data_IF_769882963122
#
_entry.id   IF_769882963122
#
_cell.length_a   1.000
_cell.length_b   1.000
_cell.length_c   1.000
_cell.angle_alpha   90.00
_cell.angle_beta   90.00
_cell.angle_gamma   90.00
#
_symmetry.space_group_name_H-M   'P 1'
#
loop_
_entity.id
_entity.type
_entity.pdbx_description
1 polymer ?
#
# COMPACT_ATOMS: atom_id res chain seq x y z
N UNK A 1 -7.83 9.80 -3.96
CA UNK A 1 -7.38 8.73 -2.60
C UNK A 1 -8.72 9.07 -1.90
N UNK A 2 -10.02 8.65 -1.09
CA UNK A 2 -11.12 8.56 -0.51
C UNK A 2 -10.32 8.50 0.99
N UNK A 3 -10.50 9.35 1.66
CA UNK A 3 -9.98 8.93 2.88
C UNK A 3 -11.36 8.85 3.78
N UNK A 4 -11.45 7.60 4.61
CA UNK A 4 -12.67 7.81 5.72
C UNK A 4 -12.11 8.24 7.06
N UNK A 5 -13.24 9.26 7.30
CA UNK A 5 -12.78 10.11 8.50
C UNK A 5 -13.62 9.38 9.80
N UNK A 6 -14.12 7.99 9.98
CA UNK A 6 -14.83 7.44 10.45
C UNK A 6 -14.03 6.29 10.56
N UNK A 7 -13.88 5.62 12.06
CA UNK A 7 -13.40 4.17 12.42
C UNK A 7 -14.54 3.67 12.22
N UNK A 8 -13.79 2.65 11.51
CA UNK A 8 -14.62 1.64 10.63
C UNK A 8 -14.35 0.56 11.99
N UNK A 9 -15.26 -0.73 12.72
CA UNK A 9 -15.36 -1.48 13.49
C UNK A 9 -15.79 -2.70 12.35
N UNK A 10 -14.47 -2.97 11.73
CA UNK A 10 -14.16 -4.57 10.89
C UNK A 10 -12.88 -5.01 10.89
N UNK A 11 -13.67 -6.30 11.48
CA UNK A 11 -12.14 -7.35 10.91
C UNK A 11 -12.39 -8.42 9.98
N UNK A 12 -11.36 -7.71 9.10
CA UNK A 12 -11.56 -7.91 7.80
C UNK A 12 -11.30 -9.90 7.10
N UNK A 13 -10.31 -10.17 8.10
CA UNK A 13 -10.10 -11.56 8.03
C UNK A 13 -11.09 -12.76 8.24
N UNK A 14 -12.20 -11.84 9.21
CA UNK A 14 -13.93 -12.83 9.43
C UNK A 14 -14.62 -12.35 8.99
N UNK A 15 -14.77 -11.01 8.82
CA UNK A 15 -15.91 -10.92 7.66
C UNK A 15 -15.22 -9.15 6.66
N UNK A 16 -15.40 -9.79 5.54
CA UNK A 16 -14.69 -8.70 4.21
C UNK A 16 -16.35 -8.32 3.78
N UNK A 17 -17.03 -8.08 4.37
CA UNK A 17 -18.21 -7.86 3.66
C UNK A 17 -18.46 -6.45 3.62
N UNK A 18 -18.51 -5.78 4.97
CA UNK A 18 -18.47 -4.13 4.67
C UNK A 18 -17.72 -3.55 4.30
N UNK A 19 -16.33 -4.07 3.98
CA UNK A 19 -14.96 -3.89 2.94
C UNK A 19 -15.54 -3.73 1.79
N UNK A 20 -15.74 -4.16 1.05
CA UNK A 20 -16.59 -4.79 -0.15
C UNK A 20 -17.71 -3.69 -0.50
N UNK A 21 -19.01 -3.71 0.43
CA UNK A 21 -19.57 -2.77 0.00
C UNK A 21 -19.24 -1.39 -0.50
N UNK A 22 -18.13 -0.87 0.85
CA UNK A 22 -17.25 0.35 1.52
C UNK A 22 -16.52 0.13 -0.10
N UNK A 23 -15.84 -0.25 -0.46
CA UNK A 23 -15.04 -0.04 -1.54
C UNK A 23 -16.07 -0.17 -2.91
N UNK A 24 -17.28 -1.00 -2.72
CA UNK A 24 -18.28 -0.98 -4.09
C UNK A 24 -18.62 0.60 -3.96
N UNK A 25 -19.16 1.10 -3.27
CA UNK A 25 -19.86 2.63 -3.09
C UNK A 25 -18.63 3.54 -3.11
N UNK A 26 -17.30 3.56 -3.09
CA UNK A 26 -16.47 4.25 -3.24
C UNK A 26 -15.77 4.20 -4.22
N UNK A 27 -16.00 3.32 -5.63
CA UNK A 27 -15.82 3.00 -6.64
C UNK A 27 -13.82 2.37 -6.78
N UNK A 28 -13.40 1.63 -5.35
CA UNK A 28 -12.17 1.21 -5.24
C UNK A 28 -11.46 0.09 -5.44
N UNK A 29 -10.66 -0.01 -6.41
CA UNK A 29 -9.80 -1.58 -6.22
C UNK A 29 -9.38 -2.07 -5.41
N UNK A 30 -8.59 -0.65 -4.47
CA UNK A 30 -7.12 -1.07 -3.62
C UNK A 30 -7.44 -0.14 -2.23
N UNK A 31 -7.16 -1.11 -1.74
CA UNK A 31 -7.24 -0.38 0.00
C UNK A 31 -6.63 -0.56 0.59
N UNK A 32 -6.44 0.52 1.64
CA UNK A 32 -5.12 0.19 3.07
C UNK A 32 -6.18 0.20 4.34
N UNK A 33 -5.89 -0.03 5.14
CA UNK A 33 -6.85 -0.06 6.49
C UNK A 33 -5.73 0.03 7.86
N UNK A 34 -5.61 0.74 8.23
CA UNK A 34 -5.09 0.77 9.77
C UNK A 34 -6.23 -0.33 10.92
N UNK A 35 -4.98 -0.72 11.54
CA UNK A 35 -5.85 -1.41 12.68
C UNK A 35 -4.63 -1.43 14.00
N UNK A 36 -4.89 -1.41 15.49
CA UNK A 36 -3.91 -1.60 16.37
C UNK A 36 -4.49 -2.75 17.57
N UNK A 37 -3.88 -3.94 17.57
CA UNK A 37 -4.39 -4.71 18.79
C UNK A 37 -2.95 -4.81 19.80
N UNK A 38 -3.63 -5.51 21.11
CA UNK A 38 -2.80 -6.13 21.68
C UNK A 38 -1.37 -7.21 20.79
N UNK A 39 -2.10 -7.84 20.29
CA UNK A 39 -1.71 -9.15 19.41
C UNK A 39 -0.73 -8.13 18.14
N UNK A 40 -1.58 -7.45 17.66
CA UNK A 40 -0.80 -6.98 16.55
C UNK A 40 -0.81 -5.58 16.45
N UNK A 41 0.12 -4.66 17.20
CA UNK A 41 0.52 -2.95 17.33
C UNK A 41 0.61 -2.82 15.97
N UNK A 42 0.17 -1.55 15.80
CA UNK A 42 0.63 -1.07 14.29
C UNK A 42 0.26 -1.57 13.13
N UNK A 43 -0.74 -2.55 12.58
CA UNK A 43 -0.89 -3.03 11.66
C UNK A 43 -1.65 -2.56 10.49
N UNK A 44 -0.91 -2.49 9.53
CA UNK A 44 -1.67 -1.81 8.10
C UNK A 44 -1.70 -2.97 6.93
N UNK A 45 -2.53 -3.12 7.08
CA UNK A 45 -3.76 -3.86 5.45
C UNK A 45 -3.60 -3.55 4.32
N UNK A 46 -2.89 -4.15 3.56
CA UNK A 46 -3.38 -3.74 2.30
C UNK A 46 -3.43 -4.56 1.25
N UNK A 47 -5.15 -4.65 0.47
CA UNK A 47 -5.51 -5.17 -0.31
C UNK A 47 -6.04 -4.88 -1.45
N UNK A 48 -6.26 -5.79 -2.95
CA UNK A 48 -7.02 -5.50 -4.13
C UNK A 48 -8.27 -5.98 -3.76
N UNK A 49 -9.35 -5.55 -4.87
CA UNK A 49 -10.66 -5.77 -4.84
C UNK A 49 -10.85 -6.12 -6.89
N UNK A 50 -11.43 -7.39 -6.78
CA UNK A 50 -11.68 -7.74 -7.91
C UNK A 50 -13.51 -7.78 -8.21
N UNK A 51 -13.93 -7.78 -9.21
CA UNK A 51 -15.21 -8.20 -10.10
C UNK A 51 -15.82 -7.22 -8.59
N UNK A 52 -16.07 -7.02 -7.34
CA UNK A 52 -16.52 -6.32 -6.16
C UNK A 52 -16.40 -7.30 -5.11
N UNK A 53 -15.15 -7.90 -5.48
CA UNK A 53 -14.67 -9.15 -4.14
C UNK A 53 -13.27 -8.72 -3.77
N UNK A 54 -13.35 -9.12 -2.32
CA UNK A 54 -11.58 -9.09 -2.47
C UNK A 54 -10.98 -10.08 -3.13
N UNK A 55 -9.45 -9.55 -3.35
CA UNK A 55 -9.01 -10.63 -4.57
C UNK A 55 -7.51 -11.24 -3.77
N UNK A 56 -6.93 -10.34 -2.76
CA UNK A 56 -6.25 -10.93 -1.93
C UNK A 56 -6.19 -9.62 -1.01
N UNK A 57 -5.07 -9.90 0.29
CA UNK A 57 -5.16 -9.16 1.37
C UNK A 57 -3.55 -9.77 2.40
N UNK A 58 -2.93 -8.76 2.68
CA UNK A 58 -1.99 -8.66 3.04
C UNK A 58 -1.57 -7.67 4.46
N UNK A 59 -1.47 -7.93 5.58
CA UNK A 59 -0.56 -7.55 6.94
C UNK A 59 0.60 -6.80 7.05
N UNK A 60 1.01 -5.58 7.49
CA UNK A 60 2.31 -5.26 7.43
C UNK A 60 2.43 -5.08 8.71
N UNK A 61 2.89 -5.89 9.69
CA UNK A 61 3.28 -4.93 11.21
C UNK A 61 4.49 -3.67 11.27
N UNK A 62 3.74 -2.41 11.18
CA UNK A 62 4.82 -1.35 11.30
C UNK A 62 5.58 -1.56 12.54
N UNK A 63 7.19 -1.83 12.14
CA UNK A 63 8.14 -1.39 13.30
C UNK A 63 9.02 -0.24 13.04
N UNK A 64 9.63 0.54 14.22
CA UNK A 64 10.60 1.87 13.79
C UNK A 64 9.96 2.78 12.93
N UNK A 65 8.69 3.03 13.03
CA UNK A 65 8.40 4.17 12.12
C UNK A 65 9.41 5.12 11.90
N UNK A 66 9.80 5.96 11.37
CA UNK A 66 9.80 7.54 11.17
C UNK A 66 9.30 8.16 10.00
N UNK A 67 8.70 9.55 11.14
CA UNK A 67 7.70 10.32 9.68
C UNK A 67 8.79 11.48 8.71
N UNK A 68 8.21 11.71 7.45
CA UNK A 68 8.48 12.48 6.96
C UNK A 68 9.28 13.82 7.82
N UNK A 69 8.74 14.16 8.73
CA UNK A 69 9.44 15.37 9.67
C UNK A 69 10.16 15.14 10.30
N UNK A 70 10.55 13.78 10.30
CA UNK A 70 11.84 13.55 11.67
C UNK A 70 12.96 13.64 10.46
N UNK A 71 13.19 13.49 9.18
CA UNK A 71 13.99 13.65 8.28
C UNK A 71 14.09 15.50 7.74
N UNK A 72 15.33 15.64 8.33
CA UNK A 72 16.21 17.11 7.47
C UNK A 72 16.38 17.37 6.01
N UNK A 73 15.49 16.77 5.22
CA UNK A 73 15.73 17.10 3.91
C UNK A 73 14.46 17.73 3.18
N UNK A 74 14.69 17.82 1.92
CA UNK A 74 13.87 19.07 1.17
C UNK A 74 12.59 17.88 1.14
N UNK A 75 11.77 18.24 1.34
CA UNK A 75 10.22 17.48 0.62
C UNK A 75 10.16 17.11 -0.52
N UNK A 76 9.65 16.19 -0.85
CA UNK A 76 8.82 15.32 -2.46
C UNK A 76 7.64 16.19 -2.61
N UNK A 77 7.66 16.72 -3.80
CA UNK A 77 6.40 17.60 -4.70
C UNK A 77 5.23 16.50 -4.65
N UNK A 78 4.11 17.29 -4.23
CA UNK A 78 2.83 16.29 -4.46
C UNK A 78 2.74 15.87 -5.80
N UNK A 79 2.15 14.67 -5.77
CA UNK A 79 1.80 13.70 -7.34
C UNK A 79 2.96 13.02 -8.28
N UNK A 80 4.22 13.35 -7.61
CA UNK A 80 5.67 13.15 -8.31
C UNK A 80 5.34 11.44 -8.16
N UNK A 81 5.75 11.19 -9.22
CA UNK A 81 5.71 9.36 -9.96
C UNK A 81 6.93 8.77 -8.88
N UNK A 82 6.99 7.86 -8.17
CA UNK A 82 8.03 7.79 -7.58
C UNK A 82 9.12 6.21 -8.56
N UNK A 83 9.94 6.34 -8.37
CA UNK A 83 10.72 5.35 -9.24
C UNK A 83 10.75 4.20 -7.80
N UNK A 84 10.25 3.03 -8.42
CA UNK A 84 10.22 1.31 -7.29
C UNK A 84 11.27 0.43 -7.89
N UNK A 85 11.82 0.34 -6.55
CA UNK A 85 13.29 -0.63 -6.25
C UNK A 85 12.61 -1.70 -5.47
N UNK A 86 12.83 -3.02 -5.99
CA UNK A 86 12.56 -4.08 -5.30
C UNK A 86 13.93 -4.71 -5.12
N UNK A 87 15.02 -4.45 -3.75
CA UNK A 87 16.15 -4.93 -3.71
C UNK A 87 16.35 -6.43 -3.23
N UNK A 88 17.07 -6.95 -3.80
CA UNK A 88 17.56 -8.47 -3.18
C UNK A 88 16.44 -9.18 -4.25
N UNK A 89 17.35 -10.68 -4.59
CA UNK A 89 16.38 -12.23 -5.25
C UNK A 89 15.55 -12.22 -4.68
N UNK A 90 15.59 -12.31 -3.40
CA UNK A 90 14.42 -13.28 -2.44
C UNK A 90 12.79 -12.72 -2.95
N UNK A 91 12.95 -11.49 -3.41
CA UNK A 91 11.39 -11.02 -3.87
C UNK A 91 11.29 -12.38 -4.93
N UNK A 92 11.58 -12.92 -5.68
CA UNK A 92 11.47 -13.68 -6.79
C UNK A 92 11.58 -15.58 -6.11
N UNK A 93 11.87 -15.61 -4.96
CA UNK A 93 11.89 -16.94 -4.35
C UNK A 93 10.71 -17.76 -3.86
N UNK A 94 9.96 -16.85 -3.33
CA UNK A 94 8.56 -17.70 -2.70
C UNK A 94 6.97 -17.12 -3.61
N UNK A 95 6.32 -17.87 -3.37
CA UNK A 95 5.01 -17.33 -4.17
C UNK A 95 4.73 -15.98 -3.20
N UNK A 96 4.53 -15.94 -2.13
CA UNK A 96 4.52 -14.86 -0.99
C UNK A 96 4.59 -13.76 -1.47
N UNK A 97 5.99 -13.85 -1.22
CA UNK A 97 7.10 -12.53 -1.78
C UNK A 97 6.92 -11.86 -3.06
N UNK A 98 6.40 -12.78 -4.09
CA UNK A 98 5.95 -12.46 -5.88
C UNK A 98 4.71 -11.52 -5.49
N UNK A 99 3.43 -12.29 -4.56
CA UNK A 99 2.22 -11.54 -4.26
C UNK A 99 2.61 -10.40 -3.89
N UNK A 100 3.35 -10.04 -2.78
CA UNK A 100 3.55 -9.21 -1.65
C UNK A 100 4.07 -7.89 -2.85
N UNK A 101 5.26 -8.55 -3.65
CA UNK A 101 6.38 -7.24 -4.53
C UNK A 101 4.97 -6.74 -5.55
N UNK A 102 3.84 -7.74 -6.49
CA UNK A 102 2.50 -7.55 -7.07
C UNK A 102 2.00 -6.58 -6.21
N UNK A 103 1.33 -6.72 -5.53
CA UNK A 103 0.74 -5.73 -4.05
C UNK A 103 0.98 -4.38 -4.10
N UNK A 104 2.28 -4.51 -3.62
CA UNK A 104 2.89 -3.15 -3.73
C UNK A 104 3.36 -2.19 -4.88
N UNK A 105 3.74 -2.80 -5.81
CA UNK A 105 3.98 -2.39 -7.05
C UNK A 105 2.42 -1.73 -7.63
N UNK A 106 1.04 -2.06 -7.49
CA UNK A 106 -0.03 -1.80 -7.86
C UNK A 106 -0.46 -0.56 -7.03
N UNK A 107 -0.05 -0.71 -5.47
CA UNK A 107 -0.83 0.62 -4.86
C UNK A 107 0.27 1.91 -4.91
N UNK A 108 1.69 1.72 -5.58
CA UNK A 108 2.32 2.52 -5.76
C UNK A 108 2.59 3.20 -7.59
N UNK A 109 2.16 2.13 -8.18
CA UNK A 109 1.96 2.65 -9.37
C UNK A 109 1.08 3.45 -9.91
N UNK A 110 0.87 4.25 -10.65
CA UNK A 110 0.04 5.06 -11.03
C UNK A 110 -0.31 5.11 -12.48
N UNK A 111 0.83 5.14 -13.35
CA UNK A 111 0.38 5.18 -14.83
C UNK A 111 1.47 4.65 -15.43
N UNK A 112 1.37 3.53 -16.98
CA UNK A 112 1.95 3.85 -17.77
C UNK A 112 2.32 4.91 -18.78
N UNK A 113 3.84 5.19 -18.35
CA UNK A 113 4.33 6.44 -19.30
C UNK A 113 5.35 6.40 -19.99
N UNK A 114 5.38 6.83 -21.46
CA UNK A 114 6.59 6.11 -22.72
C UNK A 114 7.64 7.28 -22.32
N UNK A 115 7.56 8.38 -21.78
CA UNK A 115 8.49 9.08 -21.42
C UNK A 115 8.66 9.97 -20.22
N UNK A 116 9.75 10.14 -19.59
CA UNK A 116 9.81 10.82 -18.04
C UNK A 116 10.72 11.92 -18.13
N UNK A 117 10.14 13.31 -17.40
CA UNK A 117 10.93 14.27 -17.29
C UNK A 117 11.79 13.90 -16.16
N UNK A 118 12.97 14.46 -16.41
CA UNK A 118 14.13 14.01 -15.83
C UNK A 118 14.10 14.93 -14.23
N UNK A 119 13.63 16.68 -14.51
CA UNK A 119 13.13 17.26 -12.96
C UNK A 119 12.03 16.31 -12.42
N UNK A 120 11.52 15.55 -12.38
CA UNK A 120 9.86 14.90 -12.52
C UNK A 120 10.63 13.58 -11.47
N UNK A 121 11.94 13.49 -11.21
CA UNK A 121 12.85 12.10 -10.78
C UNK A 121 13.13 12.23 -9.14
N UNK A 122 12.22 12.63 -8.42
CA UNK A 122 11.94 13.35 -7.09
C UNK A 122 12.93 12.39 -5.80
N UNK A 123 11.93 10.94 -6.43
CA UNK A 123 11.71 10.34 -4.97
C UNK A 123 12.38 8.19 -5.06
N UNK A 124 12.82 8.27 -4.78
CA UNK A 124 12.67 5.91 -4.32
C UNK A 124 11.92 5.64 -3.49
N UNK A 125 10.81 4.79 -3.48
CA UNK A 125 10.49 3.75 -2.93
C UNK A 125 11.13 2.61 -3.38
N UNK A 126 12.19 1.74 -1.99
CA UNK A 126 12.59 0.87 -2.01
C UNK A 126 11.95 -0.08 -0.80
N UNK A 127 12.16 -1.26 -1.15
CA UNK A 127 11.89 -2.44 -0.56
C UNK A 127 13.31 -3.11 -0.27
N UNK A 128 13.21 -3.65 0.90
CA UNK A 128 14.53 -4.44 1.00
C UNK A 128 14.16 -5.95 1.92
N UNK A 129 14.79 -7.17 1.18
CA UNK A 129 14.72 -8.58 2.45
C UNK A 129 15.65 -8.80 2.92
#
# INVERSE_FOLDING_TARGET
VSLMRRNNDVTMFEDATPLEQLAKSNDCHLFMFGSSSKKRPNNLIFGRIYDEQILDMVEFGIKQYKSLQDFKSEKISAFVKPVIVFNGYKWKLTEELRRIRSLLLDMFHIDDVSTIRLQGLEHVLSFTI
#
